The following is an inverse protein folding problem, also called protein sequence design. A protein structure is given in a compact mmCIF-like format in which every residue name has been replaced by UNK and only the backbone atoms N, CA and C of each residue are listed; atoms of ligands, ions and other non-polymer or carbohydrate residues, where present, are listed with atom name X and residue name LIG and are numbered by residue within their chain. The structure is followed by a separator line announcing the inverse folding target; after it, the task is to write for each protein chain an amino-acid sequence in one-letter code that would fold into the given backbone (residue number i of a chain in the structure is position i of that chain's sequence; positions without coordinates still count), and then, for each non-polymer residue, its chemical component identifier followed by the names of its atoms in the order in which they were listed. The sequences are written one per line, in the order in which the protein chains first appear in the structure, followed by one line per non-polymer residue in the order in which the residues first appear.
data_IF_502327611946
#
_entry.id   IF_502327611946
#
_cell.length_a   1.000
_cell.length_b   1.000
_cell.length_c   1.000
_cell.angle_alpha   90.00
_cell.angle_beta   90.00
_cell.angle_gamma   90.00
#
_symmetry.space_group_name_H-M   'P 1'
#
loop_
_entity.id
_entity.type
_entity.pdbx_description
1 polymer ?
#
# COMPACT_ATOMS: atom_id res chain seq x y z
N UNK A 1 1.96 1.90 1.60
CA UNK A 1 1.16 1.64 2.56
C UNK A 1 -0.36 0.99 2.17
N UNK A 2 -0.60 -0.12 3.41
CA UNK A 2 -1.11 -1.29 3.16
C UNK A 2 -2.64 -0.60 4.06
N UNK A 3 -3.95 -1.05 3.79
CA UNK A 3 -5.27 -0.51 3.98
C UNK A 3 -5.85 -0.78 5.18
N UNK A 4 -7.18 -1.00 5.20
CA UNK A 4 -7.45 -2.21 6.40
C UNK A 4 -8.84 -1.16 6.61
N UNK A 5 -9.18 -0.20 7.03
CA UNK A 5 -8.35 0.71 7.59
C UNK A 5 -7.40 -0.21 8.76
N UNK A 6 -6.10 0.64 9.23
CA UNK A 6 -5.57 -0.57 10.14
C UNK A 6 -4.68 -1.17 10.32
N UNK A 7 -4.21 -2.02 8.42
CA UNK A 7 -3.21 -3.05 8.77
C UNK A 7 -2.30 -2.53 8.54
N UNK A 8 -1.45 -3.47 8.83
CA UNK A 8 0.28 -3.31 9.39
C UNK A 8 0.69 -2.88 7.83
N UNK A 9 1.98 -2.05 7.60
CA UNK A 9 2.26 -2.12 6.05
C UNK A 9 3.58 -3.46 6.24
N UNK A 10 3.99 -3.92 7.17
CA UNK A 10 4.52 -4.88 7.55
C UNK A 10 4.28 -6.01 6.47
N UNK A 11 3.01 -6.27 6.67
CA UNK A 11 2.06 -7.23 5.83
C UNK A 11 2.73 -7.47 4.44
N UNK A 12 2.95 -5.82 3.81
CA UNK A 12 3.47 -6.14 2.50
C UNK A 12 5.28 -6.57 2.06
N UNK A 13 5.69 -6.01 3.34
CA UNK A 13 7.38 -6.74 3.33
C UNK A 13 7.43 -7.95 3.93
N UNK A 14 6.36 -8.80 4.00
CA UNK A 14 6.57 -10.02 5.18
C UNK A 14 5.23 -10.96 3.65
N UNK A 15 4.82 -10.22 3.11
CA UNK A 15 3.89 -11.73 2.69
C UNK A 15 3.60 -11.14 1.18
N UNK A 16 4.19 -9.59 0.45
CA UNK A 16 4.10 -9.46 -0.63
C UNK A 16 4.82 -9.25 -1.99
N UNK A 17 6.12 -8.03 -1.48
CA UNK A 17 7.03 -7.17 -2.06
C UNK A 17 8.39 -7.54 -1.66
N UNK A 18 8.10 -8.44 -0.45
CA UNK A 18 9.85 -8.30 0.41
C UNK A 18 10.87 -8.98 -0.28
N UNK A 19 11.46 -8.39 0.23
CA UNK A 19 12.96 -8.64 -0.35
C UNK A 19 13.75 -10.30 0.00
N UNK A 20 13.06 -10.81 0.94
CA UNK A 20 13.43 -12.20 1.41
C UNK A 20 12.35 -13.23 1.47
N UNK A 21 12.30 -14.18 1.11
CA UNK A 21 11.23 -15.42 1.60
C UNK A 21 11.66 -16.02 3.04
N UNK A 22 10.70 -16.54 3.43
CA UNK A 22 10.76 -18.01 4.43
C UNK A 22 10.48 -19.22 4.03
N UNK A 23 11.36 -20.15 4.18
CA UNK A 23 11.20 -21.56 4.10
C UNK A 23 10.13 -22.01 5.07
N UNK A 24 8.75 -22.43 5.19
CA UNK A 24 7.72 -22.23 6.71
C UNK A 24 7.81 -23.46 7.35
N UNK A 25 8.92 -24.64 6.45
CA UNK A 25 9.29 -25.66 6.82
C UNK A 25 10.76 -25.60 8.10
N UNK A 26 11.54 -25.17 7.50
CA UNK A 26 12.89 -24.61 8.08
C UNK A 26 13.37 -23.79 7.93
N UNK A 27 12.04 -22.82 8.14
CA UNK A 27 12.55 -21.21 8.79
C UNK A 27 13.57 -20.60 7.98
N UNK A 28 14.17 -21.37 6.79
CA UNK A 28 15.73 -20.74 5.64
C UNK A 28 15.12 -19.46 5.38
N UNK A 29 16.21 -18.12 5.08
CA UNK A 29 15.39 -17.32 4.73
C UNK A 29 16.19 -17.07 3.14
N UNK A 30 15.69 -16.84 2.00
CA UNK A 30 16.02 -16.76 0.69
C UNK A 30 15.57 -15.17 0.48
N UNK A 31 16.55 -15.12 -1.29
CA UNK A 31 16.53 -13.90 -2.20
C UNK A 31 14.73 -14.03 -2.78
N UNK A 32 14.32 -13.17 -2.28
CA UNK A 32 13.03 -13.16 -3.58
C UNK A 32 13.44 -12.30 -4.73
N UNK A 33 13.45 -13.30 -5.88
CA UNK A 33 13.85 -12.21 -7.32
C UNK A 33 12.68 -11.71 -7.51
N UNK A 34 11.61 -11.61 -6.84
CA UNK A 34 10.51 -10.38 -7.68
C UNK A 34 10.55 -9.78 -6.31
N UNK A 35 10.46 -9.05 -5.83
CA UNK A 35 11.36 -8.06 -4.76
C UNK A 35 10.89 -6.85 -5.53
N UNK A 36 10.46 -6.08 -4.70
CA UNK A 36 10.56 -4.21 -5.31
C UNK A 36 11.66 -3.88 -5.21
N UNK A 37 12.51 -4.17 -3.89
CA UNK A 37 13.99 -3.93 -3.76
C UNK A 37 15.02 -4.20 -4.29
N UNK A 38 14.58 -4.65 -5.52
CA UNK A 38 15.58 -4.99 -6.92
C UNK A 38 15.85 -3.79 -7.23
N UNK A 39 14.68 -2.82 -7.46
CA UNK A 39 14.12 -1.93 -8.49
C UNK A 39 13.91 -0.06 -7.94
N UNK A 40 13.97 -0.16 -6.78
CA UNK A 40 13.37 0.84 -6.00
C UNK A 40 14.39 0.83 -4.04
N UNK A 41 14.38 1.71 -3.43
CA UNK A 41 14.62 1.90 -2.14
C UNK A 41 13.18 2.36 -2.03
N UNK A 42 12.74 0.77 -1.02
CA UNK A 42 11.12 0.97 0.01
C UNK A 42 10.98 0.68 1.24
N UNK A 43 10.12 2.31 1.79
CA UNK A 43 9.60 2.04 2.59
C UNK A 43 8.52 1.43 2.88
N UNK A 44 8.57 0.87 4.19
CA UNK A 44 6.86 0.20 4.38
C UNK A 44 6.86 1.16 6.07
N UNK A 45 6.00 1.55 5.82
CA UNK A 45 5.10 2.64 6.94
C UNK A 45 3.90 2.06 7.69
N UNK A 46 4.17 1.22 9.01
CA UNK A 46 3.08 1.27 9.89
C UNK A 46 1.94 2.22 10.20
N UNK A 47 0.86 2.63 9.52
CA UNK A 47 0.27 4.08 9.52
C UNK A 47 -0.98 3.81 9.38
N UNK A 48 -2.27 4.38 10.51
CA UNK A 48 -1.86 5.50 11.27
C UNK A 48 -1.40 5.07 12.31
N UNK A 49 -1.06 6.27 13.25
CA UNK A 49 -0.92 5.55 15.00
C UNK A 49 -1.52 4.40 15.99
N UNK A 50 -1.15 4.00 16.16
CA UNK A 50 -2.02 2.63 17.10
C UNK A 50 -1.98 1.11 15.76
N UNK A 51 -1.15 1.49 14.51
CA UNK A 51 -0.88 0.46 13.76
C UNK A 51 0.39 -0.41 14.24
N UNK A 52 0.56 -1.70 13.62
CA UNK A 52 1.33 -2.26 13.68
C UNK A 52 2.58 -2.02 15.43
N UNK A 53 3.51 -1.43 14.76
CA UNK A 53 4.27 -1.51 15.85
C UNK A 53 4.48 0.84 16.37
N UNK A 54 3.47 1.29 15.18
CA UNK A 54 3.34 2.75 15.48
C UNK A 54 2.24 2.81 16.42
N UNK A 55 2.45 3.84 17.31
CA UNK A 55 2.11 4.26 18.48
C UNK A 55 1.42 5.74 18.72
N UNK A 56 0.83 5.53 20.19
CA UNK A 56 0.52 7.22 19.89
C UNK A 56 -0.40 7.22 21.34
N UNK A 57 -0.37 8.50 22.22
CA UNK A 57 -1.76 8.17 22.66
C UNK A 57 -3.20 8.48 22.08
N UNK A 58 -4.37 8.34 23.02
CA UNK A 58 -5.63 7.88 22.15
C UNK A 58 -6.33 9.21 21.47
N UNK A 59 -5.99 10.13 22.54
CA UNK A 59 -6.33 11.08 21.87
C UNK A 59 -5.61 11.68 20.56
N UNK A 60 -4.71 11.16 20.23
CA UNK A 60 -3.70 11.57 19.00
C UNK A 60 -4.06 10.82 18.05
N UNK A 61 -4.76 9.90 17.90
CA UNK A 61 -5.39 8.60 16.85
C UNK A 61 -5.98 9.93 15.86
N UNK A 62 -5.59 9.38 14.52
CA UNK A 62 -6.28 10.20 13.50
C UNK A 62 -7.86 9.83 13.08
N UNK A 63 -8.21 10.55 12.82
CA UNK A 63 -9.85 10.37 12.07
C UNK A 63 -9.88 10.19 11.30
N UNK A 64 -9.17 10.88 10.27
CA UNK A 64 -9.39 11.15 8.81
C UNK A 64 -8.19 11.38 8.08
N UNK A 65 -8.72 11.16 6.98
CA UNK A 65 -7.22 11.44 5.93
C UNK A 65 -6.30 12.51 5.50
N UNK A 66 -6.96 13.60 6.04
CA UNK A 66 -6.13 15.12 6.15
C UNK A 66 -5.28 15.08 7.22
N UNK A 67 -5.59 14.35 8.41
CA UNK A 67 -4.63 13.80 9.67
C UNK A 67 -3.74 13.36 9.50
N UNK A 68 -3.77 11.90 8.62
CA UNK A 68 -3.03 10.63 8.48
C UNK A 68 -2.14 11.60 7.24
N UNK A 69 -2.42 12.05 6.41
CA UNK A 69 -1.55 12.59 5.35
C UNK A 69 -0.76 13.54 5.83
N UNK A 70 -0.87 14.52 7.29
CA UNK A 70 -0.38 15.01 7.76
C UNK A 70 0.68 14.58 8.58
N UNK A 71 0.53 13.29 9.52
CA UNK A 71 1.28 12.71 10.06
C UNK A 71 2.20 11.88 9.06
N UNK A 72 2.09 11.61 8.00
CA UNK A 72 2.40 10.91 7.18
C UNK A 72 3.62 12.15 6.41
N UNK A 73 3.01 13.07 5.95
CA UNK A 73 4.21 14.36 5.69
C UNK A 73 5.52 14.67 7.12
N UNK A 74 4.93 14.74 8.09
CA UNK A 74 5.63 14.89 9.27
C UNK A 74 6.59 13.63 9.37
N UNK A 75 6.62 12.51 8.90
CA UNK A 75 7.38 11.22 9.13
C UNK A 75 8.34 11.50 7.90
N UNK A 76 8.01 12.10 6.84
CA UNK A 76 8.32 12.14 5.48
C UNK A 76 9.55 13.18 5.88
N UNK A 77 9.39 14.12 6.37
CA UNK A 77 10.20 15.36 6.57
C UNK A 77 11.40 14.69 7.69
N UNK A 78 10.67 13.69 9.03
CA UNK A 78 12.05 13.67 9.90
C UNK A 78 13.08 12.76 9.08
N UNK A 79 11.98 11.72 8.60
CA UNK A 79 13.10 10.42 7.30
C UNK A 79 14.08 11.35 6.48
N UNK A 80 13.72 12.08 5.75
CA UNK A 80 14.45 12.80 5.03
C UNK A 80 15.51 13.94 5.49
N UNK A 81 14.95 14.62 6.82
CA UNK A 81 16.52 14.79 7.54
C UNK A 81 17.37 14.10 8.23
N UNK A 82 16.68 13.22 8.55
CA UNK A 82 17.69 11.95 8.94
C UNK A 82 18.64 11.58 7.96
N UNK A 83 18.26 11.15 6.75
CA UNK A 83 18.31 10.27 5.75
C UNK A 83 18.99 11.61 4.44
N UNK A 84 19.74 12.19 4.09
CA UNK A 84 19.76 13.84 3.76
C UNK A 84 19.95 13.13 1.75
N UNK A 85 20.82 12.28 1.95
CA UNK A 85 20.89 11.47 0.63
C UNK A 85 20.31 11.14 -0.16
N UNK A 86 19.04 10.54 0.50
CA UNK A 86 17.70 9.84 -0.03
C UNK A 86 16.96 11.09 -0.39
N UNK A 87 17.04 12.13 -0.01
CA UNK A 87 16.23 13.13 -0.96
C UNK A 87 16.33 13.63 -2.30
N UNK A 88 17.33 13.74 -2.63
CA UNK A 88 17.50 13.32 -4.11
C UNK A 88 16.99 12.59 -5.06
N UNK A 89 16.42 11.61 -4.21
CA UNK A 89 16.00 10.19 -5.18
C UNK A 89 14.26 10.78 -5.31
N UNK A 90 13.73 10.72 -6.41
CA UNK A 90 12.22 10.51 -6.61
C UNK A 90 11.70 9.90 -5.77
N UNK A 91 10.36 10.45 -5.41
CA UNK A 91 9.75 9.95 -4.22
C UNK A 91 7.86 9.27 -5.09
N UNK A 92 7.62 8.17 -4.93
CA UNK A 92 6.31 7.58 -4.91
C UNK A 92 5.61 7.10 -3.97
N UNK A 93 4.43 7.37 -3.80
CA UNK A 93 3.78 6.98 -2.81
C UNK A 93 2.45 5.69 -3.25
N UNK A 94 3.12 4.57 -2.48
CA UNK A 94 1.85 3.45 -2.77
C UNK A 94 1.13 3.14 -1.97
N UNK A 95 -0.16 2.75 -2.31
CA UNK A 95 -0.64 2.68 -1.24
C UNK A 95 -1.40 0.71 -2.03
N UNK A 96 -2.15 0.52 -1.16
CA UNK A 96 -3.35 -1.02 -1.84
C UNK A 96 -4.59 -1.00 -1.09
N UNK A 97 -5.95 -1.62 -1.33
CA UNK A 97 -7.06 -1.72 -0.60
C UNK A 97 -7.58 -0.16 0.09
N UNK A 98 -7.64 0.30 1.00
CA UNK A 98 -7.80 1.28 1.75
C UNK A 98 -6.62 2.42 1.42
N UNK A 99 -5.61 1.66 0.92
CA UNK A 99 -4.35 2.37 1.19
C UNK A 99 -4.97 3.43 -0.61
N UNK A 100 -5.87 3.01 -0.98
CA UNK A 100 -6.33 3.78 -2.14
C UNK A 100 -7.12 5.69 -2.02
N UNK A 101 -7.17 5.05 -0.02
CA UNK A 101 -7.03 6.58 0.08
C UNK A 101 -5.98 7.75 0.66
N UNK A 102 -5.10 6.91 1.26
CA UNK A 102 -3.86 7.21 1.88
C UNK A 102 -3.06 7.45 0.95
N UNK A 103 -2.32 6.77 -0.29
CA UNK A 103 -1.70 7.42 -1.10
C UNK A 103 -1.86 8.83 -1.50
N UNK A 104 -3.25 8.59 -2.29
CA UNK A 104 -3.51 10.33 -2.79
C UNK A 104 -3.76 11.04 -1.64
N UNK A 105 -4.31 10.83 -0.59
CA UNK A 105 -4.18 12.04 -0.13
C UNK A 105 -2.56 12.47 1.18
N UNK A 106 -1.98 11.60 0.87
CA UNK A 106 -0.71 11.61 1.22
C UNK A 106 0.32 12.68 -0.15
N UNK A 107 0.06 12.46 -1.54
CA UNK A 107 0.64 12.29 -2.33
C UNK A 107 0.52 13.97 -2.74
N UNK A 108 -1.28 14.49 -2.35
CA UNK A 108 -1.93 15.71 -2.42
C UNK A 108 -0.92 16.55 -1.23
N UNK A 109 -0.79 16.14 0.24
CA UNK A 109 -0.38 17.19 0.49
C UNK A 109 0.64 16.95 0.39
N UNK A 110 2.07 16.39 0.31
CA UNK A 110 3.14 16.26 -0.55
C UNK A 110 3.07 17.51 -1.62
N UNK A 111 2.15 17.46 -2.51
CA UNK A 111 2.14 18.82 -3.59
C UNK A 111 1.96 19.93 -3.15
N UNK A 112 0.88 19.68 -2.10
CA UNK A 112 0.44 21.53 -1.95
C UNK A 112 1.89 21.80 -0.78
N UNK A 113 1.79 21.38 0.15
CA UNK A 113 3.40 21.66 1.00
C UNK A 113 4.65 22.30 0.25
N UNK A 114 4.73 21.43 -0.98
CA UNK A 114 5.87 22.20 -1.84
C UNK A 114 5.35 22.82 -2.87
N UNK A 115 4.20 23.79 -2.96
CA UNK A 115 3.86 24.36 -3.46
C UNK A 115 3.58 25.91 -2.77
N UNK A 116 3.37 25.69 -1.53
CA UNK A 116 3.89 26.86 -0.39
C UNK A 116 4.65 26.51 0.31
N UNK A 117 5.92 26.14 -0.17
CA UNK A 117 7.31 26.08 -0.05
C UNK A 117 7.60 25.46 1.31
N UNK A 118 6.33 24.48 2.56
CA UNK A 118 6.58 24.72 3.96
C UNK A 118 7.52 23.37 3.82
N UNK A 119 7.80 23.41 5.09
CA UNK A 119 9.21 21.99 5.25
C UNK A 119 10.22 21.88 4.31
N UNK A 120 10.87 21.12 4.18
CA UNK A 120 11.63 20.24 3.06
C UNK A 120 11.59 19.83 1.69
N UNK A 121 11.47 20.62 0.34
CA UNK A 121 11.54 19.98 -0.59
C UNK A 121 11.16 18.58 -0.96
N UNK A 122 9.98 17.89 -1.24
CA UNK A 122 10.09 16.13 -1.71
C UNK A 122 10.05 16.34 -2.96
N UNK A 123 10.83 15.63 -3.79
CA UNK A 123 10.51 15.19 -5.49
C UNK A 123 9.28 13.91 -5.47
N UNK A 124 8.15 14.43 -5.37
CA UNK A 124 7.06 13.67 -5.38
C UNK A 124 6.89 13.39 -7.05
N UNK A 125 6.98 12.16 -7.30
CA UNK A 125 7.33 12.04 -8.74
C UNK A 125 5.98 11.15 -9.27
N UNK A 126 5.32 10.42 -8.49
CA UNK A 126 3.99 9.68 -9.05
C UNK A 126 3.34 8.87 -7.59
N UNK A 127 2.24 8.56 -7.78
CA UNK A 127 1.50 7.77 -7.34
C UNK A 127 0.33 6.41 -7.84
N UNK A 128 0.95 5.24 -6.54
CA UNK A 128 0.37 4.23 -7.56
C UNK A 128 -0.81 3.51 -6.59
N UNK A 129 -1.75 2.58 -6.79
CA UNK A 129 -2.63 2.32 -6.20
C UNK A 129 -3.36 1.15 -6.68
N UNK A 130 -2.96 -0.40 -6.10
CA UNK A 130 -3.18 -1.75 -6.08
C UNK A 130 -4.56 -2.19 -5.36
N UNK A 131 -5.60 -2.07 -6.51
CA UNK A 131 -6.89 -3.08 -6.05
C UNK A 131 -7.52 -1.63 -4.92
N UNK A 132 -7.33 -0.48 -5.20
CA UNK A 132 -7.74 0.46 -4.04
C UNK A 132 -9.54 0.11 -4.25
N UNK A 133 -9.53 0.93 -2.51
CA UNK A 133 -10.89 1.70 -2.66
C UNK A 133 -10.97 3.56 -3.05
N UNK A 134 -11.60 3.57 -3.95
CA UNK A 134 -11.19 5.01 -4.37
C UNK A 134 -12.95 6.00 -4.80
N UNK A 135 -13.43 5.20 -5.13
CA UNK A 135 -14.86 5.39 -5.31
C UNK A 135 -15.68 4.71 -4.84
N UNK A 136 -15.87 4.31 -3.50
CA UNK A 136 -17.18 3.01 -2.90
C UNK A 136 -18.49 3.37 -3.33
N UNK A 137 -19.29 4.15 -4.37
CA UNK A 137 -20.25 4.22 -4.37
C UNK A 137 -20.19 3.72 -6.14
N UNK A 138 -19.35 3.41 -6.95
CA UNK A 138 -19.45 2.52 -8.04
C UNK A 138 -18.84 1.52 -7.75
N UNK A 139 -17.85 1.06 -6.99
CA UNK A 139 -17.13 -0.35 -6.55
C UNK A 139 -18.48 -1.15 -6.00
N UNK A 140 -19.04 -0.76 -5.04
CA UNK A 140 -19.89 -1.74 -4.34
C UNK A 140 -20.90 -2.10 -5.12
N UNK A 141 -21.15 -1.09 -5.91
CA UNK A 141 -22.50 -1.72 -7.16
C UNK A 141 -22.08 -2.66 -7.95
N UNK A 142 -20.46 -2.31 -8.42
CA UNK A 142 -19.99 -3.31 -9.25
C UNK A 142 -19.99 -5.00 -8.83
N UNK A 143 -19.71 -5.16 -7.39
CA UNK A 143 -19.09 -6.60 -7.12
C UNK A 143 -20.41 -7.98 -7.27
N UNK A 144 -22.07 -7.36 -7.18
CA UNK A 144 -22.50 -8.66 -7.48
C UNK A 144 -22.26 -8.93 -8.67
N UNK A 145 -22.15 -8.00 -9.83
CA UNK A 145 -21.63 -8.33 -11.20
C UNK A 145 -20.48 -9.41 -11.85
N UNK A 146 -19.89 -8.74 -10.52
CA UNK A 146 -18.44 -9.30 -10.67
C UNK A 146 -18.24 -10.81 -10.26
N UNK A 147 -19.33 -11.07 -9.00
CA UNK A 147 -19.27 -12.78 -8.38
C UNK A 147 -19.72 -12.94 -8.94
N UNK A 148 -21.60 -12.86 -10.08
CA UNK A 148 -21.91 -13.34 -11.19
C UNK A 148 -21.19 -13.94 -12.34
N UNK A 149 -20.12 -13.19 -12.50
CA UNK A 149 -19.18 -13.29 -14.43
C UNK A 149 -18.37 -14.03 -13.82
N UNK A 150 -17.42 -13.97 -12.24
CA UNK A 150 -16.37 -15.22 -11.96
C UNK A 150 -17.03 -16.14 -11.37
N UNK A 151 -18.26 -16.16 -10.95
CA UNK A 151 -19.17 -17.90 -10.85
C UNK A 151 -19.23 -18.71 -12.31
N UNK A 152 -19.92 -17.63 -13.50
CA UNK A 152 -20.42 -18.19 -14.73
C UNK A 152 -19.00 -18.87 -15.15
N UNK A 153 -17.80 -18.38 -15.48
CA UNK A 153 -16.72 -18.70 -15.84
C UNK A 153 -16.19 -20.00 -15.34
N UNK A 154 -16.33 -19.92 -13.71
CA UNK A 154 -15.65 -20.81 -13.07
C UNK A 154 -16.31 -22.43 -13.36
N UNK A 155 -17.90 -21.80 -13.52
CA UNK A 155 -18.62 -23.19 -13.55
C UNK A 155 -18.44 -23.55 -14.78
N UNK A 156 -18.44 -22.78 -16.14
CA UNK A 156 -18.42 -23.21 -17.08
C UNK A 156 -16.97 -23.71 -17.88
N UNK A 157 -15.81 -23.53 -16.95
CA UNK A 157 -14.47 -24.29 -17.49
C UNK A 157 -14.31 -25.59 -16.63
N UNK A 158 -15.38 -25.62 -15.74
CA UNK A 158 -15.07 -27.12 -14.69
C UNK A 158 -16.13 -28.00 -15.45
N UNK A 159 -17.01 -27.57 -16.22
CA UNK A 159 -17.48 -28.30 -17.05
C UNK A 159 -16.99 -29.06 -18.33
N UNK A 160 -16.37 -27.98 -18.80
CA UNK A 160 -15.32 -27.98 -20.10
C UNK A 160 -14.37 -28.89 -19.55
N UNK A 161 -13.55 -29.26 -18.23
CA UNK A 161 -12.47 -30.00 -17.91
C UNK A 161 -13.07 -31.92 -17.38
N UNK A 162 -14.47 -30.83 -16.84
CA UNK A 162 -15.40 -32.89 -16.82
C UNK A 162 -15.66 -33.46 -17.88
N UNK A 163 -15.86 -32.45 -19.30
CA UNK A 163 -16.04 -33.02 -21.00
C UNK A 163 -14.84 -33.60 -21.22
N UNK A 164 -13.42 -33.32 -21.00
CA UNK A 164 -11.97 -33.29 -21.59
C UNK A 164 -11.81 -34.64 -20.84
N UNK A 165 -12.11 -35.00 -19.56
CA UNK A 165 -11.64 -36.07 -18.90
C UNK A 165 -12.46 -37.43 -18.85
N UNK A 166 -13.33 -37.23 -19.48
CA UNK A 166 -14.40 -38.32 -19.98
C UNK A 166 -14.18 -39.20 -21.03
N UNK A 167 -12.83 -38.64 -21.73
CA UNK A 167 -12.62 -39.49 -22.32
C UNK A 167 -11.61 -40.55 -22.28
#
# INVERSE_FOLDING_TARGET
MTGGPGCSSMFALLAENRPCLVNETTGDIYKNNYSWNNEAYVIYVDQPAGVGFSYAEVEDYDSNEEEVSEDMYHFLQAFFRAHQKLRKNKLFVVGESYGGHYAPATAHYINKANREHVGLPIRLAGLAVGNGLTDPYTQYAAYPSLAWGWCRESLESLVSLRKATNR
#
